data_IF_506763025376
#
_entry.id   IF_506763025376
#
_cell.length_a   1.000
_cell.length_b   1.000
_cell.length_c   1.000
_cell.angle_alpha   90.00
_cell.angle_beta   90.00
_cell.angle_gamma   90.00
#
_symmetry.space_group_name_H-M   'P 1'
#
loop_
_entity.id
_entity.type
_entity.pdbx_description
1 polymer ?
#
# COMPACT_ATOMS: atom_id res chain seq x y z
N UNK A 1 22.75 -4.71 9.81
CA UNK A 1 21.42 -3.94 9.06
C UNK A 1 22.68 -3.17 8.53
N UNK A 2 23.43 -3.52 7.66
CA UNK A 2 23.98 -2.51 6.68
C UNK A 2 23.45 -1.60 5.97
N UNK A 3 23.91 -0.39 6.09
CA UNK A 3 22.98 0.67 5.12
C UNK A 3 24.18 0.79 4.30
N UNK A 4 24.50 1.31 2.89
CA UNK A 4 25.34 1.31 1.72
C UNK A 4 25.22 3.08 1.79
N UNK A 5 25.89 4.10 1.69
CA UNK A 5 26.18 5.16 2.07
C UNK A 5 25.60 5.96 0.46
N UNK A 6 24.48 7.06 0.05
CA UNK A 6 24.77 7.68 -1.07
C UNK A 6 25.77 8.38 -1.30
N UNK A 7 26.11 8.48 -2.89
CA UNK A 7 27.14 8.93 -3.22
C UNK A 7 26.36 10.46 -3.63
N UNK A 8 27.15 11.40 -3.93
CA UNK A 8 26.33 13.14 -3.49
C UNK A 8 26.65 13.22 -5.32
N UNK A 9 25.73 13.49 -6.13
CA UNK A 9 25.37 13.79 -7.30
C UNK A 9 24.06 14.57 -6.93
N UNK A 10 24.20 16.01 -7.48
CA UNK A 10 22.65 16.51 -7.29
C UNK A 10 22.29 16.92 -8.40
N UNK A 11 21.05 16.42 -8.87
CA UNK A 11 20.37 16.77 -10.26
C UNK A 11 19.64 17.88 -9.73
N UNK A 12 18.96 18.66 -10.34
CA UNK A 12 18.15 19.84 -10.30
C UNK A 12 16.61 19.26 -10.25
N UNK A 13 16.12 19.24 -8.94
CA UNK A 13 14.86 19.01 -8.34
C UNK A 13 13.65 18.45 -9.30
N UNK A 14 13.82 17.32 -9.82
CA UNK A 14 13.13 16.37 -10.80
C UNK A 14 13.00 15.03 -9.94
N UNK A 15 11.38 14.18 -10.05
CA UNK A 15 11.53 13.07 -9.83
C UNK A 15 12.32 12.14 -10.55
N UNK A 16 13.34 11.05 -9.92
CA UNK A 16 14.04 9.99 -10.35
C UNK A 16 12.51 9.05 -10.68
N UNK A 17 13.04 8.13 -11.02
CA UNK A 17 12.50 6.87 -11.20
C UNK A 17 11.72 5.96 -10.64
N UNK A 18 10.99 4.66 -10.69
CA UNK A 18 10.40 3.98 -9.83
C UNK A 18 11.69 3.63 -9.01
N UNK A 19 10.85 3.74 -7.23
CA UNK A 19 12.02 3.62 -6.48
C UNK A 19 11.47 2.19 -5.82
N UNK A 20 11.85 1.61 -5.39
CA UNK A 20 11.96 0.34 -4.80
C UNK A 20 12.53 0.58 -3.02
N UNK A 21 11.81 -0.24 -2.04
CA UNK A 21 11.93 -0.92 -1.21
C UNK A 21 11.37 -2.00 -0.62
N UNK A 22 12.18 -2.51 -0.15
CA UNK A 22 11.75 -4.26 0.91
C UNK A 22 11.57 -3.92 2.17
N UNK A 23 9.98 -4.69 2.56
CA UNK A 23 9.72 -3.89 3.90
C UNK A 23 9.45 -5.33 4.64
N UNK A 24 10.33 -5.58 5.98
CA UNK A 24 9.60 -6.98 6.57
C UNK A 24 8.95 -6.74 7.98
N UNK A 25 8.27 -7.44 8.14
CA UNK A 25 7.51 -7.59 9.50
C UNK A 25 6.98 -9.10 10.19
N UNK A 26 8.51 -9.26 10.14
CA UNK A 26 8.38 -10.63 11.02
C UNK A 26 8.21 -10.08 12.41
N UNK A 27 8.92 -9.18 13.03
CA UNK A 27 9.15 -8.36 13.77
C UNK A 27 7.79 -7.94 14.60
N UNK A 28 7.69 -7.68 15.87
CA UNK A 28 6.25 -7.07 16.07
C UNK A 28 6.29 -4.94 15.82
N UNK A 29 5.15 -5.25 16.33
CA UNK A 29 5.11 -3.41 15.95
C UNK A 29 5.69 -2.81 16.91
N UNK A 30 7.00 -1.74 16.39
CA UNK A 30 7.52 -0.92 16.97
C UNK A 30 8.21 0.84 16.67
N UNK A 31 8.53 1.11 17.05
CA UNK A 31 9.40 2.88 16.80
C UNK A 31 9.62 2.24 15.21
N UNK A 32 10.93 1.63 15.43
CA UNK A 32 11.35 1.21 14.04
C UNK A 32 10.90 1.17 12.75
N UNK A 33 9.53 -0.10 13.14
CA UNK A 33 8.82 -0.07 11.96
C UNK A 33 7.85 1.16 11.42
N UNK A 34 7.70 1.58 12.48
CA UNK A 34 6.54 3.16 12.36
C UNK A 34 7.94 4.14 11.59
N UNK A 35 8.80 4.10 11.78
CA UNK A 35 9.91 4.79 11.08
C UNK A 35 9.92 4.21 9.51
N UNK A 36 10.57 3.63 9.54
CA UNK A 36 10.50 2.98 8.16
C UNK A 36 9.06 2.33 7.43
N UNK A 37 8.16 3.26 7.71
CA UNK A 37 6.91 3.23 6.90
C UNK A 37 6.71 5.22 6.79
N UNK A 38 7.29 5.33 7.63
CA UNK A 38 7.54 6.89 7.55
C UNK A 38 8.07 7.82 6.67
N UNK A 39 9.79 7.01 6.67
CA UNK A 39 10.65 7.45 5.70
C UNK A 39 9.77 6.86 4.46
N UNK A 40 9.69 5.46 3.91
CA UNK A 40 8.85 4.91 2.85
C UNK A 40 8.02 5.80 2.02
N UNK A 41 7.07 6.35 3.16
CA UNK A 41 6.04 7.28 2.07
C UNK A 41 7.12 8.93 1.99
N UNK A 42 7.71 9.41 2.86
CA UNK A 42 8.55 10.32 2.22
C UNK A 42 9.46 10.24 0.54
N UNK A 43 9.65 9.20 0.30
CA UNK A 43 10.34 8.49 -0.72
C UNK A 43 8.99 9.15 -1.81
N UNK A 44 8.04 9.00 -1.70
CA UNK A 44 6.95 9.70 -2.81
C UNK A 44 7.08 11.14 -3.56
N UNK A 45 7.87 12.17 -2.52
CA UNK A 45 8.27 13.40 -2.99
C UNK A 45 9.65 13.13 -3.87
N UNK A 46 10.52 12.07 -4.32
CA UNK A 46 11.28 12.28 -5.15
C UNK A 46 11.60 10.99 -6.18
N UNK A 47 10.17 10.49 -5.33
CA UNK A 47 10.03 8.93 -6.68
C UNK A 47 9.09 9.33 -7.72
N UNK A 48 9.36 8.54 -8.82
CA UNK A 48 7.82 8.61 -9.89
C UNK A 48 6.83 7.69 -9.68
N UNK A 49 7.15 6.76 -8.91
CA UNK A 49 6.31 5.26 -8.26
C UNK A 49 6.94 4.81 -7.23
N UNK A 50 6.20 4.24 -5.92
CA UNK A 50 6.52 3.25 -5.03
C UNK A 50 5.88 1.72 -5.54
N UNK A 51 7.22 0.67 -5.47
CA UNK A 51 7.33 -0.71 -5.56
C UNK A 51 7.60 -0.79 -4.21
N UNK A 52 6.79 -1.54 -3.25
CA UNK A 52 7.18 -1.95 -1.85
C UNK A 52 6.72 -3.65 -1.94
N UNK A 53 7.80 -4.24 -1.80
CA UNK A 53 8.18 -5.66 -1.32
C UNK A 53 8.12 -5.84 -0.15
N UNK A 54 6.75 -6.59 0.12
CA UNK A 54 6.07 -7.13 1.39
C UNK A 54 6.08 -8.49 2.12
N UNK A 55 6.75 -8.51 2.82
CA UNK A 55 7.30 -9.80 3.58
C UNK A 55 6.84 -9.88 4.64
N UNK A 56 6.21 -10.72 5.83
CA UNK A 56 6.22 -11.06 7.32
C UNK A 56 5.30 -11.83 8.07
N UNK A 57 5.33 -12.90 8.71
CA UNK A 57 4.40 -13.89 9.37
C UNK A 57 4.16 -12.60 10.78
N UNK A 58 4.55 -11.90 10.80
CA UNK A 58 4.58 -11.08 12.44
C UNK A 58 4.82 -11.88 13.20
N UNK A 59 4.66 -10.85 14.61
CA UNK A 59 5.55 -11.76 15.91
C UNK A 59 4.42 -11.81 17.10
N UNK A 60 4.49 -12.81 17.88
CA UNK A 60 3.33 -13.80 18.71
C UNK A 60 2.98 -12.23 20.03
N UNK A 61 4.14 -11.80 20.24
CA UNK A 61 3.89 -11.23 21.58
C UNK A 61 4.25 -9.98 22.40
N UNK A 62 3.99 -8.98 21.80
CA UNK A 62 3.50 -7.59 22.51
C UNK A 62 2.77 -6.97 22.03
N UNK A 63 2.13 -6.35 22.87
CA UNK A 63 0.93 -5.33 22.57
C UNK A 63 1.72 -4.24 22.76
N UNK A 64 1.37 -3.57 21.32
CA UNK A 64 1.90 -2.30 21.01
C UNK A 64 1.46 -0.77 22.04
N UNK A 65 2.20 -0.22 22.30
CA UNK A 65 2.08 1.23 23.08
C UNK A 65 0.66 1.96 21.60
N UNK A 66 -0.40 2.93 22.48
CA UNK A 66 -1.34 3.15 21.61
C UNK A 66 -0.72 4.36 20.78
N UNK A 67 0.54 5.00 21.42
CA UNK A 67 1.12 6.07 20.67
C UNK A 67 1.60 5.30 19.76
N UNK A 68 2.16 3.80 19.66
CA UNK A 68 2.90 3.61 18.54
C UNK A 68 2.03 3.03 17.53
N UNK A 69 0.72 2.68 17.75
CA UNK A 69 -0.19 2.30 16.92
C UNK A 69 -1.03 3.43 16.38
N UNK A 70 -1.47 4.78 16.84
CA UNK A 70 -1.67 6.08 16.32
C UNK A 70 -0.78 6.10 15.42
N UNK A 71 0.57 6.18 15.34
CA UNK A 71 1.81 6.42 14.26
C UNK A 71 1.64 5.72 13.06
N UNK A 72 1.84 4.20 13.51
CA UNK A 72 1.94 3.60 12.76
C UNK A 72 0.38 3.60 11.63
N UNK A 73 -0.77 3.88 11.95
CA UNK A 73 -1.59 4.38 11.09
C UNK A 73 -1.58 5.67 10.51
N UNK A 74 -0.74 6.92 11.42
CA UNK A 74 -0.75 8.07 10.38
C UNK A 74 0.34 7.45 9.33
N UNK A 75 1.15 6.81 9.52
CA UNK A 75 2.54 5.77 8.72
C UNK A 75 1.73 5.67 7.16
N UNK A 76 0.49 4.66 7.53
CA UNK A 76 0.09 4.13 6.62
C UNK A 76 -0.58 5.27 5.61
N UNK A 77 -1.59 6.05 6.39
CA UNK A 77 -2.34 6.57 5.67
C UNK A 77 -1.82 7.98 5.06
N UNK A 78 0.11 8.01 5.35
CA UNK A 78 0.80 8.80 4.39
C UNK A 78 0.79 8.00 2.87
N UNK A 79 0.89 6.79 3.09
CA UNK A 79 1.43 6.04 1.82
C UNK A 79 -0.36 5.81 0.98
N UNK A 80 -0.90 5.89 2.02
CA UNK A 80 -2.54 6.38 0.94
C UNK A 80 -2.84 7.50 0.09
N UNK A 81 -1.99 8.62 1.05
CA UNK A 81 -2.26 9.85 0.68
C UNK A 81 -0.95 10.45 -0.21
N UNK A 82 0.05 9.28 -0.97
CA UNK A 82 1.40 9.59 -2.00
C UNK A 82 0.67 10.04 -3.23
N UNK A 83 1.33 10.74 -3.77
CA UNK A 83 0.61 11.50 -4.78
C UNK A 83 1.96 10.83 -6.33
N UNK A 84 1.76 9.58 -6.23
CA UNK A 84 2.69 8.68 -6.81
C UNK A 84 1.63 7.74 -6.61
N UNK A 85 2.20 6.64 -8.20
CA UNK A 85 1.55 5.17 -7.83
C UNK A 85 2.22 4.54 -6.80
N UNK A 86 1.21 3.31 -5.92
CA UNK A 86 2.00 2.63 -5.56
C UNK A 86 1.71 1.06 -5.37
N UNK A 87 2.94 0.43 -5.80
CA UNK A 87 2.50 -1.07 -6.44
C UNK A 87 3.10 -1.90 -4.95
N UNK A 88 2.60 -3.19 -4.51
CA UNK A 88 2.80 -3.68 -3.67
C UNK A 88 3.00 -5.17 -4.22
N UNK A 89 4.21 -5.97 -4.02
CA UNK A 89 4.55 -7.15 -4.41
C UNK A 89 4.54 -7.76 -3.03
N UNK A 90 4.39 -9.19 -3.14
CA UNK A 90 4.65 -10.26 -2.23
C UNK A 90 4.90 -11.75 -2.79
N UNK A 91 5.95 -12.36 -1.91
CA UNK A 91 6.57 -13.47 -2.53
C UNK A 91 6.30 -14.68 -1.35
N UNK A 92 5.87 -14.11 -0.30
CA UNK A 92 6.07 -15.18 0.99
C UNK A 92 4.99 -14.57 1.44
N UNK A 93 4.70 -15.06 2.87
CA UNK A 93 4.08 -14.88 3.80
C UNK A 93 3.85 -13.16 4.30
N UNK A 94 2.81 -12.80 3.77
CA UNK A 94 2.47 -11.22 3.80
C UNK A 94 1.07 -11.24 4.77
N UNK A 95 0.97 -11.45 6.17
CA UNK A 95 0.38 -11.60 7.32
C UNK A 95 0.42 -9.69 8.48
N UNK A 96 -0.35 -9.60 8.90
CA UNK A 96 -1.18 -8.83 9.62
C UNK A 96 -0.06 -7.72 9.09
N UNK A 97 1.01 -7.12 9.93
CA UNK A 97 1.52 -5.64 9.58
C UNK A 97 1.84 -5.99 8.40
N UNK A 98 2.65 -6.64 7.97
CA UNK A 98 2.81 -6.96 6.60
C UNK A 98 1.29 -6.36 5.41
N UNK A 99 0.32 -7.42 5.61
CA UNK A 99 -0.75 -7.38 4.86
C UNK A 99 -1.18 -5.71 5.00
N UNK A 100 -1.47 -5.12 6.03
CA UNK A 100 -1.94 -3.59 6.34
C UNK A 100 -0.92 -3.00 5.35
N UNK A 101 0.24 -2.85 5.06
CA UNK A 101 1.12 -2.46 3.89
C UNK A 101 0.63 -2.79 2.76
N UNK A 102 0.66 -3.91 2.96
CA UNK A 102 0.33 -4.21 1.09
C UNK A 102 -1.23 -3.92 0.85
N UNK A 103 -2.34 -3.71 2.04
CA UNK A 103 -3.73 -2.99 1.49
C UNK A 103 -3.31 -1.57 1.00
N UNK A 104 -2.33 -0.89 0.96
CA UNK A 104 -2.48 0.72 1.31
C UNK A 104 -1.78 0.82 -0.35
N UNK A 105 -1.81 -0.29 -1.41
CA UNK A 105 -1.03 0.18 -2.57
C UNK A 105 -2.20 0.18 -3.43
N UNK A 106 -2.20 0.90 -4.69
CA UNK A 106 -2.86 1.05 -5.97
C UNK A 106 -3.23 -0.75 -6.51
N UNK A 107 -2.04 -1.21 -6.23
CA UNK A 107 -1.93 -2.47 -7.35
C UNK A 107 -1.24 -2.98 -6.68
N UNK A 108 -1.38 -4.59 -6.51
CA UNK A 108 -0.83 -5.64 -5.17
C UNK A 108 -1.16 -6.96 -6.21
N UNK A 109 0.61 -7.16 -6.10
CA UNK A 109 1.39 -8.59 -7.05
C UNK A 109 1.40 -9.41 -6.67
N UNK A 110 1.85 -10.54 -6.66
CA UNK A 110 2.33 -11.62 -5.57
C UNK A 110 2.92 -13.08 -6.10
N UNK A 111 3.65 -13.72 -6.32
CA UNK A 111 3.90 -15.29 -6.48
C UNK A 111 3.18 -15.71 -6.33
N UNK A 112 3.08 -17.01 -7.43
CA UNK A 112 2.51 -17.88 -6.87
C UNK A 112 2.39 -19.01 -5.12
N UNK A 113 3.62 -18.67 -4.39
CA UNK A 113 3.91 -19.20 -3.48
C UNK A 113 3.41 -18.30 -1.77
N UNK A 114 3.25 -16.60 -2.37
CA UNK A 114 2.49 -15.88 -1.49
C UNK A 114 1.55 -16.65 -0.59
N UNK A 115 1.15 -16.41 0.59
CA UNK A 115 0.31 -16.40 1.65
C UNK A 115 -0.06 -15.55 2.82
N UNK A 116 -1.78 -15.12 2.58
CA UNK A 116 -2.01 -13.92 3.10
C UNK A 116 -3.03 -14.09 4.61
N UNK A 117 -2.70 -13.71 5.52
CA UNK A 117 -3.37 -13.81 6.93
C UNK A 117 -3.82 -12.14 7.64
N UNK A 118 -5.08 -12.27 8.16
CA UNK A 118 -5.54 -11.07 9.52
C UNK A 118 -5.01 -11.14 10.51
N UNK A 119 -4.45 -12.29 10.83
CA UNK A 119 -3.79 -12.41 12.28
C UNK A 119 -2.58 -12.74 12.02
N UNK A 120 -1.85 -12.41 13.04
CA UNK A 120 -0.49 -12.85 13.36
C UNK A 120 -0.82 -14.03 14.00
N UNK A 121 0.27 -15.26 13.96
CA UNK A 121 0.32 -16.35 14.84
C UNK A 121 -1.02 -16.96 15.92
N UNK A 122 -1.98 -16.98 16.18
CA UNK A 122 -3.10 -16.75 16.99
C UNK A 122 -3.37 -15.68 17.02
N UNK A 123 -3.81 -14.36 16.68
CA UNK A 123 -4.65 -13.62 17.09
C UNK A 123 -4.79 -12.30 16.01
N UNK A 124 -5.96 -12.14 15.81
CA UNK A 124 -6.45 -10.81 14.88
C UNK A 124 -5.98 -9.79 16.14
N UNK A 125 -5.35 -8.60 15.66
CA UNK A 125 -5.61 -7.29 16.25
C UNK A 125 -6.69 -6.43 16.03
N UNK A 126 -7.49 -5.72 16.62
CA UNK A 126 -8.59 -4.96 16.42
C UNK A 126 -8.12 -3.42 15.54
N UNK A 127 -7.15 -3.44 14.66
CA UNK A 127 -6.55 -2.80 13.63
C UNK A 127 -7.30 -2.27 12.55
N UNK A 128 -6.52 -1.19 11.72
CA UNK A 128 -7.41 -0.66 10.85
C UNK A 128 -7.14 -1.66 9.44
N UNK A 129 -6.74 -2.91 9.28
CA UNK A 129 -6.52 -3.71 8.73
C UNK A 129 -7.63 -4.30 8.47
N UNK A 130 -9.06 -4.10 8.84
CA UNK A 130 -9.70 -4.66 9.18
C UNK A 130 -10.90 -3.85 8.58
N UNK A 131 -10.57 -2.21 8.59
CA UNK A 131 -11.45 -1.12 7.29
C UNK A 131 -10.46 -1.34 5.86
N UNK A 132 -9.25 -1.49 5.68
CA UNK A 132 -8.70 -1.60 4.32
C UNK A 132 -8.71 -3.09 3.76
N UNK A 133 -8.80 -4.18 4.82
CA UNK A 133 -9.59 -5.68 3.88
C UNK A 133 -11.04 -5.86 3.51
N UNK A 134 -11.98 -4.81 4.35
CA UNK A 134 -13.43 -4.58 3.99
C UNK A 134 -13.54 -3.58 2.69
N UNK A 135 -12.67 -2.89 2.42
CA UNK A 135 -12.88 -2.08 0.89
C UNK A 135 -11.84 -2.61 0.19
N UNK A 136 -10.99 -3.56 0.19
CA UNK A 136 -10.44 -4.06 -1.09
C UNK A 136 -11.64 -5.53 -1.32
N UNK A 137 -11.86 -6.27 -0.74
CA UNK A 137 -12.50 -8.31 -0.73
C UNK A 137 -13.88 -7.63 -0.25
N UNK A 138 -14.50 -7.15 0.28
CA UNK A 138 -15.87 -6.64 1.05
C UNK A 138 -15.77 -7.15 2.54
N UNK A 139 -17.35 -7.11 3.29
CA UNK A 139 -17.37 -7.88 4.22
C UNK A 139 -17.57 -9.05 4.33
N UNK A 140 -18.04 -9.70 3.57
CA UNK A 140 -18.44 -10.75 3.21
C UNK A 140 -17.43 -11.23 3.91
N UNK A 141 -16.21 -11.32 2.80
CA UNK A 141 -14.68 -12.53 2.90
C UNK A 141 -14.34 -12.03 4.07
N UNK A 142 -14.09 -10.60 3.97
CA UNK A 142 -13.20 -10.35 5.67
C UNK A 142 -13.95 -11.21 6.62
N UNK A 143 -15.04 -11.28 6.55
CA UNK A 143 -15.63 -12.26 8.26
C UNK A 143 -15.25 -13.08 8.16
N UNK A 144 -15.64 -13.88 7.03
CA UNK A 144 -14.85 -15.36 6.41
C UNK A 144 -13.61 -15.69 6.84
N UNK A 145 -12.48 -14.38 6.51
CA UNK A 145 -11.25 -15.02 6.89
C UNK A 145 -10.87 -15.01 8.21
N UNK A 146 -11.76 -13.47 8.95
CA UNK A 146 -11.55 -13.71 10.28
C UNK A 146 -12.56 -15.13 11.66
N UNK A 147 -13.53 -15.38 11.25
CA UNK A 147 -13.92 -16.38 11.61
C UNK A 147 -13.16 -18.05 11.23
N UNK A 148 -12.56 -17.97 10.16
CA UNK A 148 -11.97 -19.10 9.55
C UNK A 148 -10.09 -19.33 10.23
N UNK A 149 -9.88 -18.32 10.35
CA UNK A 149 -8.49 -17.65 11.51
C UNK A 149 -7.66 -18.53 10.33
N UNK A 150 -7.73 -18.38 8.74
CA UNK A 150 -6.97 -19.67 8.28
C UNK A 150 -5.76 -18.63 7.55
N UNK A 151 -4.89 -18.94 6.61
CA UNK A 151 -4.14 -18.14 5.53
C UNK A 151 -5.17 -18.49 4.54
N UNK A 152 -4.75 -17.41 3.61
CA UNK A 152 -4.96 -17.31 2.16
C UNK A 152 -4.03 -18.28 1.08
N UNK A 153 -4.32 -18.88 0.42
CA UNK A 153 -3.49 -19.02 -0.80
C UNK A 153 -3.46 -17.85 -1.21
N UNK A 154 -2.21 -17.41 -2.33
CA UNK A 154 -2.05 -16.69 -3.31
C UNK A 154 -3.51 -16.79 -4.24
N UNK A 155 -3.94 -17.80 -4.59
CA UNK A 155 -4.95 -18.38 -5.35
C UNK A 155 -6.24 -17.78 -5.13
N UNK A 156 -6.22 -18.10 -3.70
CA UNK A 156 -7.57 -17.28 -3.10
C UNK A 156 -7.42 -16.29 -2.99
N UNK A 157 -6.66 -15.73 -2.90
CA UNK A 157 -6.26 -14.47 -2.43
C UNK A 157 -6.54 -13.55 -4.14
N UNK A 158 -6.26 -14.55 -5.07
CA UNK A 158 -6.55 -13.71 -6.51
C UNK A 158 -7.78 -13.72 -6.86
N UNK A 159 -8.61 -14.79 -6.46
CA UNK A 159 -9.95 -14.73 -6.58
C UNK A 159 -10.99 -14.03 -5.62
N UNK A 160 -10.42 -13.59 -4.28
CA UNK A 160 -11.33 -12.74 -4.05
C UNK A 160 -11.05 -10.93 -4.36
N UNK A 161 -10.12 -10.65 -4.82
CA UNK A 161 -9.61 -9.26 -5.51
C UNK A 161 -8.59 -9.20 -4.15
N UNK A 162 -8.02 -9.79 -3.03
CA UNK A 162 -6.87 -9.07 -2.13
C UNK A 162 -5.50 -8.64 -3.44
N UNK A 163 -5.60 -9.77 -3.79
CA UNK A 163 -4.32 -9.89 -5.32
C UNK A 163 -5.06 -9.41 -6.76
N UNK A 164 -4.20 -8.54 -7.38
CA UNK A 164 -4.69 -7.97 -8.84
C UNK A 164 -3.87 -8.83 -10.02
N UNK A 165 -2.86 -9.52 -9.40
CA UNK A 165 -1.91 -10.20 -10.27
C UNK A 165 -0.64 -11.17 -9.87
N UNK A 166 -0.76 -12.55 -10.23
CA UNK A 166 -0.32 -13.63 -9.70
C UNK A 166 1.16 -13.88 -10.84
N UNK A 167 2.39 -13.64 -10.37
CA UNK A 167 3.38 -14.02 -11.71
C UNK A 167 4.54 -14.52 -10.79
N UNK A 168 5.77 -15.32 -11.18
CA UNK A 168 6.84 -15.71 -10.52
C UNK A 168 7.54 -14.65 -10.15
N UNK A 169 8.07 -13.60 -10.65
CA UNK A 169 8.58 -12.39 -10.84
C UNK A 169 7.88 -11.12 -10.52
N UNK A 170 7.02 -10.57 -9.23
CA UNK A 170 6.15 -9.57 -8.42
C UNK A 170 6.87 -8.36 -9.04
N UNK A 171 7.99 -8.08 -9.04
CA UNK A 171 9.13 -6.95 -8.70
C UNK A 171 9.62 -6.45 -10.75
N UNK A 172 9.53 -8.22 -11.17
CA UNK A 172 9.93 -7.80 -12.79
C UNK A 172 8.29 -7.35 -13.13
N UNK A 173 7.14 -7.64 -13.18
CA UNK A 173 6.24 -6.92 -13.75
C UNK A 173 5.54 -6.03 -13.44
N UNK A 174 5.40 -5.34 -11.56
CA UNK A 174 5.67 -4.09 -11.37
C UNK A 174 6.51 -3.02 -12.09
N UNK A 175 7.53 -3.45 -12.33
CA UNK A 175 8.53 -2.27 -13.22
C UNK A 175 7.92 -2.41 -14.63
N UNK A 176 7.62 -3.23 -15.49
CA UNK A 176 7.10 -3.46 -16.40
C UNK A 176 5.89 -2.78 -16.80
N UNK A 177 4.78 -2.54 -15.37
CA UNK A 177 3.73 -1.92 -15.95
C UNK A 177 4.05 -0.34 -15.52
N UNK A 178 4.77 0.07 -14.55
CA UNK A 178 5.34 1.12 -14.27
C UNK A 178 5.97 2.26 -15.40
N UNK A 179 6.27 1.38 -16.36
CA UNK A 179 6.98 1.74 -17.55
C UNK A 179 6.37 1.55 -18.58
N UNK A 180 5.29 1.31 -18.73
CA UNK A 180 3.81 1.52 -19.66
C UNK A 180 3.18 3.25 -19.32
N UNK A 181 3.45 2.81 -18.04
CA UNK A 181 1.69 4.26 -17.29
C UNK A 181 2.79 5.52 -17.42
N UNK A 182 4.71 5.33 -17.05
CA UNK A 182 5.33 6.52 -17.45
C UNK A 182 5.19 7.12 -18.68
N UNK A 183 4.84 6.53 -19.96
CA UNK A 183 4.63 7.21 -20.87
C UNK A 183 3.36 8.12 -21.15
N UNK A 184 2.30 7.51 -20.54
CA UNK A 184 0.83 9.00 -19.86
C UNK A 184 0.91 9.52 -19.46
N UNK A 185 1.73 10.68 -19.17
CA UNK A 185 1.79 11.56 -17.98
C UNK A 185 -0.01 11.95 -17.69
N UNK A 186 -0.18 11.33 -16.65
CA UNK A 186 -1.74 12.00 -16.18
C UNK A 186 -1.40 12.78 -14.92
N UNK A 187 -1.29 14.20 -15.09
CA UNK A 187 -0.80 15.71 -14.29
C UNK A 187 -2.03 15.45 -13.13
N UNK A 188 -3.50 14.42 -13.04
CA UNK A 188 -4.22 14.70 -12.05
C UNK A 188 -4.29 13.38 -11.47
N UNK A 189 -3.20 12.35 -12.01
CA UNK A 189 -3.55 11.05 -11.25
C UNK A 189 -3.34 11.07 -9.64
N UNK A 190 -3.16 11.61 -8.91
CA UNK A 190 -2.80 12.11 -7.33
C UNK A 190 -4.44 12.02 -6.94
N UNK A 191 -5.02 13.14 -7.73
CA UNK A 191 -6.53 13.31 -7.50
C UNK A 191 -7.46 12.50 -7.39
N UNK A 192 -7.05 11.47 -8.70
CA UNK A 192 -7.61 11.00 -8.96
C UNK A 192 -7.84 9.51 -7.97
N UNK A 193 -6.43 9.43 -7.67
CA UNK A 193 -5.97 8.36 -6.90
C UNK A 193 -6.60 8.43 -5.04
N UNK A 194 -6.60 9.37 -4.46
CA UNK A 194 -7.54 10.09 -3.83
C UNK A 194 -9.07 10.11 -3.80
N UNK A 195 -9.57 10.44 -4.89
CA UNK A 195 -11.72 10.24 -4.91
C UNK A 195 -11.97 8.91 -4.51
N UNK A 196 -10.51 7.63 -5.63
CA UNK A 196 -11.16 6.57 -5.15
C UNK A 196 -10.71 6.12 -3.70
N UNK A 197 -9.72 6.40 -3.04
CA UNK A 197 -9.74 6.13 -1.64
C UNK A 197 -10.65 6.45 -0.56
N UNK A 198 -10.90 7.69 -0.62
CA UNK A 198 -12.21 8.31 -0.11
C UNK A 198 -13.57 7.77 -0.48
N UNK A 199 -13.79 7.18 -1.84
CA UNK A 199 -14.88 7.05 -2.38
C UNK A 199 -15.99 5.84 -1.36
N UNK A 200 -15.03 5.19 -0.57
CA UNK A 200 -16.17 4.02 0.20
C UNK A 200 -16.17 4.80 2.10
N UNK A 201 -15.82 6.14 1.40
CA UNK A 201 -15.90 6.36 3.54
C UNK A 201 -17.11 8.04 3.37
N UNK A 202 -17.31 8.61 1.70
CA UNK A 202 -17.79 9.54 1.40
C UNK A 202 -19.05 9.74 1.29
N UNK A 203 -20.05 10.34 2.01
CA UNK A 203 -21.31 10.81 1.59
C UNK A 203 -21.29 10.77 -0.11
N UNK A 204 -21.88 10.56 -0.98
CA UNK A 204 -22.27 11.30 -2.27
C UNK A 204 -22.03 13.01 -2.36
N UNK A 205 -22.72 13.21 -1.50
CA UNK A 205 -22.55 15.26 -1.71
C UNK A 205 -21.04 15.39 -1.55
N UNK A 206 -20.15 14.80 -0.38
CA UNK A 206 -18.74 15.49 -0.54
C UNK A 206 -18.13 14.71 -1.39
N UNK A 207 -18.30 13.60 -1.86
CA UNK A 207 -17.88 13.02 -3.48
C UNK A 207 -18.12 13.86 -4.60
N UNK A 208 -19.35 14.36 -4.33
CA UNK A 208 -19.70 15.61 -5.68
C UNK A 208 -19.06 16.37 -5.72
N UNK A 209 -18.92 17.16 -4.86
CA UNK A 209 -18.41 18.54 -4.34
C UNK A 209 -17.18 18.42 -4.95
N UNK A 210 -16.24 17.59 -4.74
CA UNK A 210 -14.33 16.69 -4.76
C UNK A 210 -14.54 16.96 -6.26
N UNK A 211 -15.55 15.98 -6.87
CA UNK A 211 -15.38 16.09 -8.27
C UNK A 211 -15.68 17.14 -9.22
N UNK A 212 -16.23 17.69 -8.28
CA UNK A 212 -16.76 18.84 -9.20
C UNK A 212 -15.40 20.47 -9.52
N UNK A 213 -15.02 20.45 -7.88
CA UNK A 213 -13.80 20.81 -7.67
C UNK A 213 -12.95 20.20 -8.46
N UNK A 214 -12.41 19.03 -8.78
CA UNK A 214 -11.55 18.76 -9.82
C UNK A 214 -11.99 18.87 -11.22
N UNK A 215 -12.95 19.17 -11.62
CA UNK A 215 -13.12 19.40 -13.34
C UNK A 215 -13.27 20.42 -13.37
N UNK A 216 -13.44 21.75 -12.41
CA UNK A 216 -13.82 22.94 -12.83
C UNK A 216 -11.78 23.15 -12.86
N UNK A 217 -11.01 22.79 -11.94
CA UNK A 217 -9.49 22.93 -12.39
C UNK A 217 -8.72 22.38 -13.49
N UNK A 218 -9.35 21.47 -14.10
CA UNK A 218 -9.36 20.75 -15.30
C UNK A 218 -9.23 21.83 -16.16
N UNK A 219 -10.71 22.33 -16.45
CA UNK A 219 -11.31 23.02 -17.46
C UNK A 219 -10.67 24.82 -17.30
N UNK A 220 -9.90 25.01 -16.17
CA UNK A 220 -9.45 26.47 -16.10
C UNK A 220 -7.97 26.48 -17.19
N UNK A 221 -7.63 24.69 -17.13
CA UNK A 221 -6.11 24.89 -17.85
C UNK A 221 -6.22 24.00 -19.14
N UNK A 222 -7.54 24.25 -20.06
CA UNK A 222 -7.35 23.65 -21.03
C UNK A 222 -7.86 24.92 -21.58
N UNK A 223 -8.63 26.16 -21.11
CA UNK A 223 -8.62 27.38 -21.46
C UNK A 223 -7.55 28.24 -21.16
N UNK A 224 -5.99 27.78 -20.46
CA UNK A 224 -4.98 28.62 -20.90
C UNK A 224 -4.11 28.20 -22.31
#
# INVERSE_FOLDING_TARGET
MTIAEPTTDTPTGGRSGPTFVELNFDDGLDRAAVETITETAALSAQATALVLQVSGRGAEDVAPELTVVNKWEAALRSLERADVPIVATATGPCHARALEVFLTADVRIASPTATFALADPGRVWPGMALHRVVTQIGAHVARRLLVEQGELSAQDALDVALVDRLVDDPRAEALRMLSVTSRLPNPDHARHRQLIFDAGSSSFEEALGRHLAAIERLLRRIDE
#
